data_IF_479397484161
#
_entry.id   IF_479397484161
#
_cell.length_a   1.000
_cell.length_b   1.000
_cell.length_c   1.000
_cell.angle_alpha   90.00
_cell.angle_beta   90.00
_cell.angle_gamma   90.00
#
_symmetry.space_group_name_H-M   'P 1'
#
loop_
_entity.id
_entity.type
_entity.pdbx_description
1 polymer ?
#
# COMPACT_ATOMS: atom_id res chain seq x y z
N UNK A 1 17.84 7.14 8.61
CA UNK A 1 17.87 8.45 7.39
C UNK A 1 17.99 9.37 8.40
N UNK A 2 18.63 10.18 8.84
CA UNK A 2 18.22 11.29 9.82
C UNK A 2 18.53 12.30 9.18
N UNK A 3 19.43 12.85 8.06
CA UNK A 3 20.08 14.47 7.45
C UNK A 3 18.20 14.59 6.00
N UNK A 4 18.43 13.42 5.52
CA UNK A 4 17.04 13.57 4.25
C UNK A 4 16.15 14.43 4.90
N UNK A 5 15.63 13.75 6.13
CA UNK A 5 14.27 13.90 6.84
C UNK A 5 14.26 15.36 7.43
N UNK A 6 15.56 15.95 8.15
CA UNK A 6 15.64 17.17 8.20
C UNK A 6 15.64 18.34 7.67
N UNK A 7 15.87 18.12 6.33
CA UNK A 7 16.27 18.93 5.26
C UNK A 7 14.59 18.81 4.02
N UNK A 8 13.53 18.24 4.37
CA UNK A 8 12.59 18.37 3.49
C UNK A 8 11.27 18.50 4.55
N UNK A 9 10.31 18.73 3.63
CA UNK A 9 9.12 19.14 3.90
C UNK A 9 8.16 18.71 3.63
N UNK A 10 8.19 17.65 3.03
CA UNK A 10 7.26 16.48 1.84
C UNK A 10 7.83 14.99 1.80
N UNK A 11 7.47 13.78 1.93
CA UNK A 11 7.59 12.78 1.72
C UNK A 11 6.62 11.75 0.68
N UNK A 12 7.18 11.06 -0.53
CA UNK A 12 6.25 10.46 -0.78
C UNK A 12 6.80 9.25 -1.44
N UNK A 13 6.20 8.35 -1.10
CA UNK A 13 6.43 6.97 -1.97
C UNK A 13 5.27 5.95 -2.27
N UNK A 14 5.49 5.44 -3.44
CA UNK A 14 4.74 4.31 -4.46
C UNK A 14 4.93 3.19 -3.72
N UNK A 15 4.08 2.02 -3.50
CA UNK A 15 3.91 0.69 -3.99
C UNK A 15 2.64 -0.48 -4.40
N UNK A 16 2.88 -0.73 -5.51
CA UNK A 16 2.31 -1.19 -6.49
C UNK A 16 2.51 -2.48 -6.03
N UNK A 17 0.54 -3.66 -5.69
CA UNK A 17 0.79 -4.68 -5.84
C UNK A 17 -0.37 -5.50 -6.75
N UNK A 18 0.52 -6.17 -7.69
CA UNK A 18 0.13 -6.68 -8.54
C UNK A 18 -0.53 -8.18 -8.31
N UNK A 19 -2.28 -8.50 -8.15
CA UNK A 19 -2.63 -9.76 -7.89
C UNK A 19 -3.34 -10.54 -8.71
N UNK A 20 -3.35 -11.18 -8.64
CA UNK A 20 -3.56 -12.36 -9.81
C UNK A 20 -4.46 -13.42 -8.38
N UNK A 21 -6.07 -12.99 -9.38
CA UNK A 21 -7.36 -13.88 -8.35
C UNK A 21 -7.60 -13.70 -6.86
N UNK A 22 -7.00 -12.06 -6.40
CA UNK A 22 -6.97 -11.91 -5.17
C UNK A 22 -7.08 -10.44 -4.68
N UNK A 23 -8.04 -9.99 -3.61
CA UNK A 23 -8.02 -8.46 -3.60
C UNK A 23 -6.99 -8.30 -2.32
N UNK A 24 -6.59 -7.13 -2.52
CA UNK A 24 -5.82 -6.36 -1.32
C UNK A 24 -6.51 -5.14 -0.64
N UNK A 25 -7.53 -4.70 -1.06
CA UNK A 25 -7.70 -3.48 -0.60
C UNK A 25 -8.96 -3.37 -0.26
N UNK A 26 -9.96 -3.01 -1.59
CA UNK A 26 -11.69 -3.42 -1.13
C UNK A 26 -11.78 -4.78 -1.59
N UNK A 27 -13.07 -5.41 -0.65
CA UNK A 27 -13.98 -6.76 -1.12
C UNK A 27 -14.28 -7.16 -2.48
N UNK A 28 -14.93 -5.99 -2.89
CA UNK A 28 -15.37 -5.75 -4.77
C UNK A 28 -15.60 -4.56 -5.18
N UNK A 29 -16.73 -4.86 -5.81
CA UNK A 29 -16.95 -3.43 -7.11
C UNK A 29 -17.66 -2.27 -6.32
N UNK A 30 -18.49 -2.29 -4.74
CA UNK A 30 -18.32 -1.02 -3.89
C UNK A 30 -17.09 -0.08 -3.91
N UNK A 31 -15.78 -0.79 -3.89
CA UNK A 31 -14.62 -0.08 -3.42
C UNK A 31 -14.57 0.02 -2.27
N UNK A 32 -15.89 -0.38 -1.11
CA UNK A 32 -15.44 -0.20 0.15
C UNK A 32 -14.01 -1.00 0.41
N UNK A 33 -13.82 -0.19 1.19
CA UNK A 33 -12.54 -0.97 2.29
C UNK A 33 -12.46 -2.02 2.96
N UNK A 34 -11.98 -3.64 2.72
CA UNK A 34 -11.91 -4.66 3.24
C UNK A 34 -11.49 -4.68 4.85
N UNK A 35 -12.32 -5.20 6.01
CA UNK A 35 -11.53 -5.09 6.93
C UNK A 35 -10.12 -6.06 7.54
N UNK A 36 -9.69 -6.67 5.83
CA UNK A 36 -8.84 -7.74 5.92
C UNK A 36 -7.65 -7.04 4.91
N UNK A 37 -8.01 -5.73 4.60
CA UNK A 37 -7.28 -5.14 3.54
C UNK A 37 -5.88 -4.58 4.32
N UNK A 38 -4.71 -4.75 3.15
CA UNK A 38 -3.39 -4.76 3.53
C UNK A 38 -2.87 -3.53 4.43
N UNK A 39 -2.16 -4.06 5.10
CA UNK A 39 -1.50 -2.89 5.95
C UNK A 39 0.02 -2.24 5.87
N UNK A 40 0.65 -1.15 6.23
CA UNK A 40 2.03 -0.82 5.75
C UNK A 40 2.42 -0.39 7.00
N UNK A 41 3.61 -0.49 7.08
CA UNK A 41 4.24 0.05 8.20
C UNK A 41 5.33 0.79 8.08
N UNK A 42 5.50 1.99 8.24
CA UNK A 42 6.65 3.38 8.28
C UNK A 42 7.70 2.80 9.18
N UNK A 43 8.61 3.03 8.50
CA UNK A 43 10.78 2.85 9.50
C UNK A 43 9.80 3.41 10.55
N UNK A 44 9.55 4.56 11.23
CA UNK A 44 8.70 4.86 12.81
C UNK A 44 7.99 3.85 13.48
N UNK A 45 7.77 2.74 12.49
CA UNK A 45 7.01 1.91 13.00
C UNK A 45 5.25 1.96 13.25
N UNK A 46 4.69 3.18 12.95
CA UNK A 46 3.55 3.46 12.78
C UNK A 46 2.86 2.74 11.60
N UNK A 47 1.58 2.29 11.86
CA UNK A 47 1.16 1.06 10.79
C UNK A 47 -0.15 2.10 9.87
N UNK A 48 -0.58 1.91 9.04
CA UNK A 48 -0.91 2.65 7.95
C UNK A 48 -1.62 1.73 7.12
N UNK A 49 -3.13 1.83 7.12
CA UNK A 49 -4.23 1.43 6.76
C UNK A 49 -5.35 1.55 6.51
N UNK A 50 -6.23 0.90 6.12
CA UNK A 50 -7.58 0.96 5.67
C UNK A 50 -8.20 1.52 7.47
N UNK A 51 -8.86 2.76 7.67
CA UNK A 51 -9.31 3.47 8.31
C UNK A 51 -8.84 3.79 9.47
N UNK A 52 -7.30 3.64 9.47
CA UNK A 52 -6.35 4.60 10.35
C UNK A 52 -6.65 5.79 10.23
N UNK A 53 -6.08 7.06 11.26
CA UNK A 53 -6.00 7.95 11.14
C UNK A 53 -4.73 8.64 9.80
N UNK A 54 -4.00 7.92 9.54
CA UNK A 54 -3.21 8.18 8.18
C UNK A 54 -3.53 7.04 7.38
N UNK A 55 -4.22 7.22 6.23
CA UNK A 55 -4.91 6.14 5.07
C UNK A 55 -3.64 6.37 4.19
N UNK A 56 -3.21 5.33 3.25
CA UNK A 56 -2.90 5.89 1.80
C UNK A 56 -3.79 6.30 1.16
N UNK A 57 -4.11 7.25 0.12
CA UNK A 57 -3.98 7.21 -1.60
C UNK A 57 -4.13 5.76 -2.08
N UNK A 58 -5.40 5.56 -2.91
CA UNK A 58 -5.32 4.47 -3.64
C UNK A 58 -6.00 4.77 -4.92
N UNK A 59 -5.33 5.22 -6.03
CA UNK A 59 -5.82 6.32 -7.15
C UNK A 59 -6.13 5.11 -8.04
N UNK A 60 -5.71 3.32 -7.98
CA UNK A 60 -6.52 2.33 -8.54
C UNK A 60 -6.69 0.95 -7.63
N UNK A 61 -7.22 0.45 -8.00
CA UNK A 61 -7.81 -0.54 -7.22
C UNK A 61 -8.28 -1.80 -8.07
N UNK A 62 -7.63 -2.60 -8.74
CA UNK A 62 -8.42 -3.94 -9.53
C UNK A 62 -8.55 -5.22 -9.36
N UNK A 63 -7.49 -5.13 -8.30
CA UNK A 63 -6.98 -6.45 -7.56
C UNK A 63 -8.90 -7.39 -6.84
N UNK A 64 -9.77 -6.39 -6.43
CA UNK A 64 -10.96 -7.35 -6.09
C UNK A 64 -11.28 -8.30 -7.65
N UNK A 65 -11.05 -7.78 -8.73
CA UNK A 65 -11.37 -8.59 -10.16
C UNK A 65 -10.72 -9.99 -9.70
N UNK A 66 -11.19 -11.02 -10.09
CA UNK A 66 -10.99 -12.25 -9.93
C UNK A 66 -11.21 -13.26 -10.83
N UNK A 67 -10.65 -12.74 -12.60
CA UNK A 67 -11.44 -12.94 -13.49
C UNK A 67 -10.37 -14.23 -14.74
N UNK A 68 -9.04 -14.55 -13.71
CA UNK A 68 -7.82 -15.35 -13.79
C UNK A 68 -6.73 -14.18 -14.95
N UNK A 69 -6.79 -12.72 -14.68
CA UNK A 69 -5.44 -12.40 -15.01
C UNK A 69 -5.23 -11.53 -14.17
N UNK A 70 -3.79 -10.56 -14.28
CA UNK A 70 -3.14 -9.68 -13.27
C UNK A 70 -3.76 -8.38 -13.86
N UNK A 71 -4.20 -8.02 -12.16
CA UNK A 71 -4.61 -6.52 -11.68
C UNK A 71 -3.44 -5.83 -11.09
N UNK A 72 -3.98 -4.65 -10.37
CA UNK A 72 -3.16 -4.14 -9.72
C UNK A 72 -3.93 -2.98 -9.05
N UNK A 73 -3.19 -2.85 -7.80
CA UNK A 73 -3.76 -1.73 -7.01
C UNK A 73 -2.15 -0.94 -6.29
N UNK A 74 -2.84 -0.09 -6.82
CA UNK A 74 -1.54 1.51 -6.32
C UNK A 74 -2.03 1.94 -4.92
N UNK A 75 -0.83 2.54 -4.01
CA UNK A 75 -0.97 2.57 -2.96
C UNK A 75 0.16 3.65 -3.04
N UNK A 76 -0.32 5.20 -3.19
CA UNK A 76 0.28 6.19 -2.93
C UNK A 76 0.50 6.83 -1.17
N UNK A 77 1.69 6.91 -0.87
CA UNK A 77 1.80 7.39 0.62
C UNK A 77 2.40 8.69 0.81
N UNK A 78 1.60 10.13 1.17
CA UNK A 78 2.31 11.21 1.34
C UNK A 78 1.94 11.81 2.46
N UNK A 79 2.81 12.50 2.70
CA UNK A 79 2.98 13.12 4.12
C UNK A 79 3.69 14.64 4.18
N UNK A 80 2.95 15.78 4.49
CA UNK A 80 4.11 16.41 5.43
C UNK A 80 4.98 16.42 6.50
N UNK A 81 5.20 15.08 7.22
CA UNK A 81 5.66 14.75 8.27
C UNK A 81 6.82 13.68 7.48
N UNK A 82 7.88 13.91 7.06
CA UNK A 82 8.85 13.21 6.25
C UNK A 82 9.22 12.19 6.96
N UNK A 83 9.30 11.90 8.01
CA UNK A 83 9.82 10.97 9.36
C UNK A 83 8.32 9.55 9.16
N UNK A 84 7.35 9.87 8.57
CA UNK A 84 6.65 8.73 8.32
C UNK A 84 6.81 7.89 7.03
N UNK A 85 7.79 8.16 6.66
CA UNK A 85 8.14 7.18 4.95
C UNK A 85 10.21 6.88 5.45
N UNK A 86 10.66 5.93 4.59
CA UNK A 86 9.78 4.92 3.73
C UNK A 86 9.03 4.06 4.79
N UNK A 87 8.71 3.05 3.78
CA UNK A 87 7.31 1.82 3.88
C UNK A 87 8.14 0.83 4.17
N UNK A 88 8.40 0.49 5.14
CA UNK A 88 9.62 -0.74 5.72
C UNK A 88 9.14 -2.15 5.79
N UNK A 89 7.75 -2.72 5.78
CA UNK A 89 7.21 -3.62 6.01
C UNK A 89 5.53 -3.52 5.29
N UNK A 90 4.90 -4.82 4.74
CA UNK A 90 3.83 -5.25 4.80
C UNK A 90 2.59 -6.42 5.19
N UNK A 91 1.84 -5.92 5.78
CA UNK A 91 0.85 -7.01 6.37
C UNK A 91 -0.43 -6.88 5.82
N UNK A 92 -1.04 -8.44 6.64
CA UNK A 92 -2.28 -8.51 5.83
C UNK A 92 -2.05 -9.09 4.24
N UNK A 93 -1.15 -9.06 3.84
CA UNK A 93 -1.20 -10.12 2.30
C UNK A 93 -2.02 -11.14 2.31
N UNK A 94 -2.81 -11.42 1.23
CA UNK A 94 -3.74 -12.61 1.60
C UNK A 94 -2.90 -13.77 0.95
N UNK A 95 -2.69 -14.60 1.86
CA UNK A 95 -2.32 -15.89 1.48
C UNK A 95 -2.92 -17.17 1.44
N UNK A 96 -2.42 -17.76 -0.07
CA UNK A 96 -2.71 -19.50 0.08
C UNK A 96 -3.85 -19.88 -0.49
N UNK A 97 -4.77 -19.05 -1.53
CA UNK A 97 -5.57 -19.85 -2.54
C UNK A 97 -5.43 -20.39 -3.42
N UNK A 98 -5.52 -21.19 -4.01
CA UNK A 98 -4.83 -22.05 -5.18
C UNK A 98 -4.96 -21.20 -6.97
N UNK A 99 -3.87 -20.90 -6.79
CA UNK A 99 -4.12 -20.42 -8.56
C UNK A 99 -4.35 -18.63 -7.95
N UNK A 100 -3.79 -18.40 -6.39
CA UNK A 100 -3.83 -16.48 -5.97
C UNK A 100 -1.76 -16.40 -6.34
N UNK A 101 -2.03 -15.32 -6.55
CA UNK A 101 -0.23 -14.89 -6.71
C UNK A 101 -0.69 -13.49 -6.23
N UNK A 102 0.95 -13.11 -5.71
CA UNK A 102 0.84 -11.45 -6.00
C UNK A 102 2.59 -11.20 -5.97
N UNK A 103 2.58 -9.66 -6.74
CA UNK A 103 4.26 -9.34 -6.88
C UNK A 103 3.97 -8.32 -6.22
N UNK A 104 4.93 -8.21 -5.20
CA UNK A 104 5.16 -6.14 -4.46
C UNK A 104 6.12 -5.78 -5.70
N UNK A 105 5.79 -4.18 -6.21
CA UNK A 105 6.88 -3.70 -6.82
C UNK A 105 6.64 -2.05 -5.65
N UNK A 106 8.23 -1.72 -5.05
CA UNK A 106 8.59 -1.03 -4.03
C UNK A 106 8.77 -0.21 -4.95
N UNK A 107 8.19 1.01 -5.01
CA UNK A 107 8.90 2.43 -5.70
C UNK A 107 9.75 3.07 -4.52
N UNK A 108 10.78 3.90 -4.57
CA UNK A 108 11.75 4.42 -4.43
C UNK A 108 10.66 5.49 -3.23
N UNK A 109 11.40 5.94 -2.05
CA UNK A 109 11.06 7.23 -1.22
C UNK A 109 11.47 8.59 -1.79
N UNK A 110 10.74 9.56 -2.36
CA UNK A 110 11.21 10.92 -2.52
C UNK A 110 10.73 11.87 -1.48
N UNK A 111 12.08 12.75 -1.15
CA UNK A 111 11.76 13.75 -0.33
C UNK A 111 11.88 14.77 -1.09
N UNK A 112 11.55 15.85 -0.40
CA UNK A 112 11.17 17.32 -1.16
C UNK A 112 11.06 18.55 -0.53
#
# INVERSE_FOLDING_TARGET
MNFIHLLSTEAVQHIIIHCLNMSVWAAGPSLQRSSTAVSFKAWTGQRIGAGDLVEPLVPRDDCWIKDGRWHQTHFMFQSQDPNLLPIVDVHNLPTAEPGAHYHLEVGPVCFL
#
